data_IF_551570971140
#
_entry.id   IF_551570971140
#
_cell.length_a   1.000
_cell.length_b   1.000
_cell.length_c   1.000
_cell.angle_alpha   90.00
_cell.angle_beta   90.00
_cell.angle_gamma   90.00
#
_symmetry.space_group_name_H-M   'P 1'
#
loop_
_entity.id
_entity.type
_entity.pdbx_description
1 polymer ?
#
# COMPACT_ATOMS: atom_id res chain seq x y z
N UNK A 1 34.89 -0.99 -37.40
CA UNK A 1 35.85 -1.82 -36.59
C UNK A 1 34.71 -2.01 -34.96
N UNK A 2 33.95 -3.21 -35.88
CA UNK A 2 34.42 -4.82 -35.41
C UNK A 2 34.00 -4.56 -34.00
N UNK A 3 32.69 -5.31 -33.69
CA UNK A 3 31.90 -6.76 -33.83
C UNK A 3 32.15 -7.55 -32.22
N UNK A 4 30.76 -7.51 -31.72
CA UNK A 4 30.43 -8.62 -31.21
C UNK A 4 29.44 -8.85 -30.23
N UNK A 5 28.07 -9.03 -30.44
CA UNK A 5 27.86 -10.33 -30.83
C UNK A 5 27.06 -11.13 -29.20
N UNK A 6 26.03 -11.13 -29.02
CA UNK A 6 25.07 -12.21 -28.56
C UNK A 6 23.91 -11.87 -28.17
N UNK A 7 23.08 -12.40 -29.18
CA UNK A 7 21.58 -12.77 -29.38
C UNK A 7 21.09 -13.86 -28.48
N UNK A 8 20.62 -14.01 -27.65
CA UNK A 8 19.74 -15.40 -27.27
C UNK A 8 18.19 -15.43 -27.45
N UNK A 9 18.04 -16.01 -28.39
CA UNK A 9 16.26 -16.86 -28.31
C UNK A 9 16.86 -18.01 -27.94
N UNK A 10 15.39 -17.97 -26.99
CA UNK A 10 15.35 -19.49 -26.14
C UNK A 10 14.00 -20.33 -27.12
N UNK A 11 14.07 -21.13 -27.69
CA UNK A 11 13.55 -22.08 -28.89
C UNK A 11 13.15 -22.93 -27.66
N UNK A 12 11.47 -23.14 -27.24
CA UNK A 12 11.07 -24.54 -26.82
C UNK A 12 11.23 -25.64 -27.89
N UNK A 13 11.70 -26.52 -27.56
CA UNK A 13 11.04 -27.73 -27.74
C UNK A 13 11.20 -28.72 -27.02
N UNK A 14 9.60 -29.46 -26.53
CA UNK A 14 9.48 -30.28 -26.14
C UNK A 14 9.63 -31.54 -26.88
N UNK A 15 10.24 -32.82 -26.40
CA UNK A 15 9.93 -33.93 -26.74
C UNK A 15 10.45 -34.90 -25.94
N UNK A 16 9.82 -35.80 -24.97
CA UNK A 16 9.07 -36.85 -25.08
C UNK A 16 10.05 -38.29 -24.66
N UNK A 17 10.11 -38.32 -23.66
CA UNK A 17 10.06 -40.02 -23.38
C UNK A 17 11.48 -40.60 -23.42
N UNK A 18 11.75 -42.22 -22.64
CA UNK A 18 11.95 -43.02 -22.13
C UNK A 18 12.37 -43.69 -20.61
N UNK A 19 11.75 -44.23 -19.67
CA UNK A 19 12.16 -44.73 -18.71
C UNK A 19 11.90 -46.61 -19.16
N UNK A 20 12.71 -47.45 -19.33
CA UNK A 20 12.63 -48.77 -19.52
C UNK A 20 13.17 -49.56 -18.29
N UNK A 21 11.64 -49.47 -17.30
CA UNK A 21 12.06 -50.80 -16.28
C UNK A 21 11.11 -51.98 -16.98
N UNK A 22 11.96 -53.20 -16.75
CA UNK A 22 11.64 -54.33 -17.11
C UNK A 22 11.20 -55.17 -15.58
N UNK A 23 9.96 -55.29 -15.39
CA UNK A 23 9.78 -56.46 -13.93
C UNK A 23 8.34 -56.65 -14.28
N UNK A 24 8.00 -58.02 -15.01
CA UNK A 24 6.89 -58.91 -15.21
C UNK A 24 6.46 -59.71 -13.87
N UNK A 25 5.46 -59.39 -13.31
CA UNK A 25 4.53 -59.99 -12.28
C UNK A 25 3.35 -59.80 -11.86
N UNK A 26 2.43 -60.20 -13.03
CA UNK A 26 0.88 -60.40 -12.42
C UNK A 26 -0.19 -59.30 -12.36
N UNK A 27 -1.25 -59.24 -12.42
CA UNK A 27 -2.17 -58.51 -12.42
C UNK A 27 -3.17 -59.11 -11.66
N UNK A 28 -3.84 -58.00 -11.12
CA UNK A 28 -5.52 -57.98 -11.93
C UNK A 28 -6.00 -55.99 -11.56
N UNK A 29 -6.94 -56.16 -12.39
CA UNK A 29 -7.91 -54.94 -12.69
C UNK A 29 -8.28 -54.34 -11.41
N UNK A 30 -8.34 -52.63 -11.18
CA UNK A 30 -9.27 -52.15 -10.76
C UNK A 30 -9.43 -50.83 -11.54
N UNK A 31 -10.55 -50.43 -11.64
CA UNK A 31 -10.74 -49.26 -12.77
C UNK A 31 -10.35 -47.71 -12.42
N UNK A 32 -10.21 -46.83 -13.79
CA UNK A 32 -9.79 -45.58 -12.96
C UNK A 32 -11.11 -44.92 -13.92
N UNK A 33 -11.76 -44.25 -13.36
CA UNK A 33 -12.77 -43.49 -14.22
C UNK A 33 -12.01 -41.49 -14.48
N UNK A 34 -11.34 -41.35 -16.16
CA UNK A 34 -11.33 -40.13 -16.44
C UNK A 34 -11.74 -39.76 -15.74
N UNK A 35 -11.31 -38.15 -15.35
CA UNK A 35 -11.44 -36.86 -15.82
C UNK A 35 -10.75 -35.47 -14.86
N UNK A 36 -9.47 -35.38 -14.93
CA UNK A 36 -9.22 -34.18 -14.89
C UNK A 36 -8.13 -33.28 -15.45
N UNK A 37 -8.63 -32.86 -16.46
CA UNK A 37 -8.03 -31.74 -17.56
C UNK A 37 -6.89 -31.14 -16.96
N UNK A 38 -5.75 -30.88 -17.64
CA UNK A 38 -4.68 -30.16 -17.23
C UNK A 38 -4.60 -28.70 -16.81
N UNK A 39 -6.12 -28.37 -16.96
CA UNK A 39 -6.66 -26.82 -16.93
C UNK A 39 -7.09 -26.54 -15.49
N UNK A 40 -6.86 -27.47 -14.52
CA UNK A 40 -7.04 -26.98 -13.44
C UNK A 40 -6.03 -26.51 -12.44
N UNK A 41 -4.80 -26.66 -13.10
CA UNK A 41 -3.53 -26.05 -12.44
C UNK A 41 -2.47 -25.23 -12.98
N UNK A 42 -3.40 -24.60 -14.23
CA UNK A 42 -2.51 -23.57 -15.06
C UNK A 42 -3.53 -22.23 -14.39
N UNK A 43 -4.82 -22.23 -13.54
CA UNK A 43 -5.42 -20.98 -13.03
C UNK A 43 -4.75 -20.30 -11.74
N UNK A 44 -3.05 -20.72 -11.57
CA UNK A 44 -2.67 -19.62 -10.55
C UNK A 44 -1.95 -18.41 -11.78
N UNK A 45 -3.13 -17.89 -11.87
CA UNK A 45 -3.03 -16.35 -12.11
C UNK A 45 -1.87 -15.56 -12.02
N UNK A 46 -0.85 -15.81 -12.81
CA UNK A 46 0.32 -14.83 -12.53
C UNK A 46 -0.26 -13.35 -12.68
N UNK A 47 -0.19 -12.51 -11.71
CA UNK A 47 -0.76 -11.90 -11.08
C UNK A 47 0.58 -10.33 -11.89
N UNK A 48 -0.21 -9.21 -12.74
CA UNK A 48 1.00 -8.83 -13.26
C UNK A 48 1.61 -7.66 -12.29
N UNK A 49 3.14 -8.64 -12.17
CA UNK A 49 3.63 -7.55 -11.00
C UNK A 49 3.87 -6.11 -11.73
N UNK A 50 3.86 -5.79 -13.00
CA UNK A 50 4.82 -4.51 -13.63
C UNK A 50 3.15 -3.54 -13.35
N UNK A 51 1.79 -3.53 -13.06
CA UNK A 51 1.01 -2.36 -13.12
C UNK A 51 0.60 -1.88 -11.81
N UNK A 52 0.25 -0.71 -11.59
CA UNK A 52 0.04 -0.20 -9.95
C UNK A 52 -1.75 -0.56 -10.08
N UNK A 53 -1.79 -1.00 -9.07
CA UNK A 53 -3.26 -1.23 -8.59
C UNK A 53 -4.04 0.13 -8.00
N UNK A 54 -4.47 0.85 -8.81
CA UNK A 54 -5.06 2.30 -8.92
C UNK A 54 -6.85 2.28 -8.40
N UNK A 55 -7.19 3.52 -7.40
CA UNK A 55 -7.83 3.45 -6.64
C UNK A 55 -9.29 3.49 -7.44
N UNK A 56 -10.24 2.90 -8.03
CA UNK A 56 -11.66 3.43 -8.74
C UNK A 56 -12.28 4.13 -8.17
N UNK A 57 -13.38 4.60 -8.33
CA UNK A 57 -14.73 5.60 -8.17
C UNK A 57 -15.39 4.56 -7.07
N UNK A 58 -15.28 3.53 -7.71
CA UNK A 58 -16.12 2.67 -6.59
C UNK A 58 -15.66 2.24 -5.68
N UNK A 59 -14.88 2.15 -5.56
CA UNK A 59 -13.61 2.06 -4.31
C UNK A 59 -14.11 2.71 -3.29
N UNK A 60 -13.90 4.04 -3.94
CA UNK A 60 -14.44 5.61 -2.86
C UNK A 60 -15.12 5.30 -2.27
N UNK A 61 -16.64 4.91 -2.91
CA UNK A 61 -18.12 4.56 -3.05
C UNK A 61 -18.01 3.61 -1.64
N UNK A 62 -17.85 2.49 -1.90
CA UNK A 62 -17.75 1.28 -1.03
C UNK A 62 -17.30 1.72 0.53
N UNK A 63 -15.79 2.56 0.58
CA UNK A 63 -15.62 2.48 1.67
C UNK A 63 -16.06 3.57 2.58
N UNK A 64 -16.81 4.57 1.65
CA UNK A 64 -17.34 5.83 1.95
C UNK A 64 -18.91 5.39 2.87
N UNK A 65 -19.44 5.00 2.00
CA UNK A 65 -20.65 4.01 2.57
C UNK A 65 -20.21 3.20 3.57
N UNK A 66 -19.50 2.49 3.85
CA UNK A 66 -19.08 1.52 5.18
C UNK A 66 -18.74 2.62 6.37
N UNK A 67 -17.88 3.56 5.75
CA UNK A 67 -17.64 4.74 6.51
C UNK A 67 -18.84 5.47 7.26
N UNK A 68 -19.85 5.75 6.54
CA UNK A 68 -20.59 6.47 6.65
C UNK A 68 -20.43 7.91 6.28
N UNK A 69 -19.73 8.09 5.84
CA UNK A 69 -18.79 9.55 5.19
C UNK A 69 -19.24 9.99 3.38
N UNK A 70 -18.95 10.74 3.20
CA UNK A 70 -19.14 11.54 1.76
C UNK A 70 -18.38 11.16 0.79
N UNK A 71 -17.81 10.66 -0.02
CA UNK A 71 -16.69 10.18 -1.00
C UNK A 71 -15.95 11.68 -1.17
N UNK A 72 -16.49 12.86 -0.91
CA UNK A 72 -15.58 14.16 -1.31
C UNK A 72 -14.64 14.09 0.25
N UNK A 73 -15.19 13.94 1.80
CA UNK A 73 -14.69 13.77 2.11
C UNK A 73 -13.35 12.72 2.50
N UNK A 74 -13.66 11.65 1.98
CA UNK A 74 -12.39 10.75 1.97
C UNK A 74 -11.51 11.44 0.99
N UNK A 75 -12.10 11.67 -0.36
CA UNK A 75 -10.78 12.38 -1.50
C UNK A 75 -9.91 13.82 -0.77
N UNK A 76 -10.98 14.58 0.59
CA UNK A 76 -10.31 15.79 0.50
C UNK A 76 -9.18 15.46 1.65
N UNK A 77 -9.16 14.41 2.11
CA UNK A 77 -7.94 13.89 3.33
C UNK A 77 -7.08 13.85 1.84
N UNK A 78 -7.21 12.67 1.01
CA UNK A 78 -5.97 12.21 -0.13
C UNK A 78 -5.56 13.47 -0.62
N UNK A 79 -6.36 14.47 -1.43
CA UNK A 79 -5.70 15.58 -1.69
C UNK A 79 -4.72 16.63 -0.54
N UNK A 80 -4.90 16.65 0.82
CA UNK A 80 -4.01 17.20 1.43
C UNK A 80 -2.81 16.42 1.47
N UNK A 81 -2.94 14.98 1.39
CA UNK A 81 -1.48 14.16 1.60
C UNK A 81 -0.81 12.95 0.35
N UNK A 82 -1.48 13.39 -0.57
CA UNK A 82 -0.29 12.73 -1.63
C UNK A 82 -0.90 13.91 -2.40
N UNK A 83 -1.87 15.13 -2.26
CA UNK A 83 -1.94 16.19 -3.67
C UNK A 83 -2.81 15.98 -4.47
N UNK A 84 -2.98 16.34 -5.65
CA UNK A 84 -4.05 16.37 -6.24
C UNK A 84 -3.89 15.26 -7.58
N UNK A 85 -2.75 14.61 -7.37
CA UNK A 85 -2.83 13.31 -8.47
C UNK A 85 -3.44 11.87 -7.55
N UNK A 86 -3.28 11.71 -6.56
CA UNK A 86 -3.83 10.84 -5.69
C UNK A 86 -2.97 9.21 -5.39
N UNK A 87 -2.06 9.84 -5.66
CA UNK A 87 -1.09 8.58 -6.12
C UNK A 87 -0.53 7.95 -5.00
N UNK A 88 -1.05 6.75 -4.38
CA UNK A 88 -0.35 6.19 -3.95
C UNK A 88 0.93 5.23 -4.26
N UNK A 89 1.81 5.40 -5.31
CA UNK A 89 2.63 4.37 -5.67
C UNK A 89 3.58 5.70 -6.49
N UNK A 90 4.99 5.06 -6.25
CA UNK A 90 5.85 5.63 -7.30
C UNK A 90 6.33 4.81 -8.54
N UNK A 91 6.04 4.04 -8.27
CA UNK A 91 6.77 2.46 -9.11
C UNK A 91 5.72 1.19 -9.15
N UNK A 92 5.32 0.26 -9.83
CA UNK A 92 4.70 -1.33 -9.01
C UNK A 92 5.03 -1.41 -7.98
N UNK A 93 4.93 -2.11 -7.06
CA UNK A 93 5.29 -2.73 -5.68
C UNK A 93 5.60 -1.44 -4.37
N UNK A 94 6.03 -0.35 -5.09
CA UNK A 94 6.71 1.20 -4.53
C UNK A 94 5.66 1.90 -3.71
N UNK A 95 5.46 1.75 -2.74
CA UNK A 95 4.86 3.15 -2.11
C UNK A 95 5.02 4.17 -2.14
N UNK A 96 4.34 5.13 -2.22
CA UNK A 96 5.04 6.62 -1.70
C UNK A 96 5.53 6.63 -0.24
N UNK A 97 6.42 6.96 -0.15
CA UNK A 97 6.94 7.34 0.96
C UNK A 97 8.04 8.18 1.96
N UNK A 98 7.43 8.58 3.08
CA UNK A 98 8.10 9.76 3.61
C UNK A 98 8.85 9.30 4.91
N UNK A 99 10.31 9.05 4.55
CA UNK A 99 11.11 8.61 6.40
C UNK A 99 11.63 9.81 6.79
N UNK A 100 11.30 9.45 8.26
CA UNK A 100 11.56 10.58 9.34
C UNK A 100 12.83 10.10 10.41
N UNK A 101 13.23 10.65 10.17
CA UNK A 101 15.01 10.47 11.17
C UNK A 101 14.01 10.62 12.53
N UNK A 102 13.62 11.45 12.77
CA UNK A 102 12.94 11.79 14.03
C UNK A 102 12.41 10.69 14.51
N UNK A 103 11.28 10.24 13.95
CA UNK A 103 10.61 9.20 14.65
C UNK A 103 11.61 7.48 14.58
N UNK A 104 12.30 7.47 13.18
CA UNK A 104 13.49 6.58 13.27
C UNK A 104 14.04 6.44 14.77
N UNK A 105 14.53 7.47 15.14
CA UNK A 105 15.84 7.52 16.25
C UNK A 105 14.82 7.22 17.45
N UNK A 106 13.81 7.70 17.46
CA UNK A 106 12.52 7.32 18.55
C UNK A 106 12.14 5.98 18.94
N UNK A 107 11.72 5.07 17.43
CA UNK A 107 11.68 3.41 17.51
C UNK A 107 12.45 3.30 17.69
N UNK A 108 13.81 3.50 17.16
CA UNK A 108 15.37 2.49 16.97
C UNK A 108 15.41 2.44 18.66
N UNK A 109 15.64 3.87 19.63
CA UNK A 109 15.59 3.75 20.99
C UNK A 109 14.74 2.64 21.18
N UNK A 110 13.41 3.24 21.44
CA UNK A 110 12.63 1.75 22.11
C UNK A 110 12.98 0.52 21.85
N UNK A 111 13.47 -0.14 20.94
CA UNK A 111 13.56 -1.31 20.89
C UNK A 111 15.15 -1.70 21.09
N UNK A 112 15.68 -0.57 21.48
CA UNK A 112 16.93 -1.05 22.69
C UNK A 112 18.67 -0.43 21.45
N UNK A 113 18.01 -0.19 20.18
CA UNK A 113 19.16 0.29 19.42
C UNK A 113 19.95 1.28 19.81
N UNK A 114 21.43 1.28 19.56
CA UNK A 114 22.27 2.01 19.57
C UNK A 114 23.06 2.98 18.38
N UNK A 115 22.29 3.50 18.09
CA UNK A 115 22.23 4.60 16.64
C UNK A 115 23.49 5.33 16.66
N UNK A 116 24.26 5.79 17.83
CA UNK A 116 25.76 6.17 17.66
C UNK A 116 26.80 5.57 16.73
N UNK A 117 26.37 4.36 16.87
CA UNK A 117 27.24 3.04 16.36
C UNK A 117 27.42 3.18 14.53
N UNK A 118 26.09 3.79 14.33
CA UNK A 118 25.91 3.60 12.74
C UNK A 118 26.14 4.64 12.32
N UNK A 119 26.53 6.08 12.89
CA UNK A 119 26.55 7.48 11.80
C UNK A 119 27.29 7.75 10.66
N UNK A 120 28.20 6.82 11.15
CA UNK A 120 29.52 6.75 10.09
C UNK A 120 29.22 5.27 8.83
N UNK A 121 28.60 4.73 9.07
CA UNK A 121 28.42 3.57 7.97
C UNK A 121 26.84 3.63 7.59
N UNK A 122 26.42 4.58 7.71
CA UNK A 122 25.25 4.47 7.77
C UNK A 122 24.59 5.87 7.45
N UNK A 123 25.64 6.37 6.73
CA UNK A 123 25.74 8.31 6.84
C UNK A 123 24.49 8.90 6.28
N UNK A 124 23.52 7.79 4.95
CA UNK A 124 22.27 8.44 4.38
C UNK A 124 21.12 8.18 5.16
N UNK A 125 20.91 7.74 6.30
CA UNK A 125 19.79 7.90 6.90
C UNK A 125 20.12 8.80 7.93
N UNK A 126 20.63 9.03 8.42
CA UNK A 126 21.12 10.53 9.00
C UNK A 126 21.46 11.96 8.37
N UNK A 127 20.98 11.90 7.03
CA UNK A 127 21.32 13.04 6.27
C UNK A 127 19.35 13.72 6.14
N UNK A 128 19.92 14.65 6.30
CA UNK A 128 18.72 15.58 6.67
C UNK A 128 17.70 15.89 5.07
N UNK A 129 18.36 15.53 4.00
CA UNK A 129 17.56 15.74 2.97
C UNK A 129 16.25 15.23 2.17
N UNK A 130 15.46 16.29 2.08
CA UNK A 130 14.12 16.03 1.68
C UNK A 130 14.25 15.67 -0.07
N UNK A 131 13.78 14.27 -0.65
CA UNK A 131 14.69 14.07 -1.63
C UNK A 131 13.40 13.13 -2.50
N UNK A 132 13.95 12.97 -3.69
CA UNK A 132 12.96 12.13 -4.46
C UNK A 132 12.80 10.65 -3.83
N UNK A 133 11.45 10.15 -4.53
CA UNK A 133 11.02 8.89 -4.05
C UNK A 133 12.33 7.82 -3.84
N UNK A 134 13.18 7.89 -5.34
CA UNK A 134 14.02 6.84 -5.25
C UNK A 134 15.20 6.95 -3.74
N UNK A 135 15.44 8.39 -3.32
CA UNK A 135 16.40 9.08 -2.46
C UNK A 135 15.64 8.50 -0.93
N UNK A 136 14.54 8.55 -0.60
CA UNK A 136 13.65 8.36 0.23
C UNK A 136 13.68 6.53 0.02
N UNK A 137 13.59 5.81 -0.53
CA UNK A 137 13.77 4.55 -0.38
C UNK A 137 15.18 3.94 -0.08
N UNK A 138 16.07 4.76 -0.53
CA UNK A 138 17.37 4.28 -0.20
C UNK A 138 17.96 4.75 1.20
N UNK A 139 17.25 5.62 1.84
CA UNK A 139 17.18 5.80 3.21
C UNK A 139 16.57 4.63 3.81
N UNK A 140 14.82 4.60 3.34
CA UNK A 140 14.69 3.34 4.32
C UNK A 140 15.67 2.12 4.32
N UNK A 141 15.91 1.81 3.26
CA UNK A 141 16.86 0.17 2.80
C UNK A 141 17.76 0.40 3.71
N UNK A 142 18.65 1.39 3.90
CA UNK A 142 19.54 2.02 4.77
C UNK A 142 19.11 1.72 6.31
N UNK A 143 17.94 1.90 6.66
CA UNK A 143 17.69 1.83 7.97
C UNK A 143 17.11 0.79 8.38
N UNK A 144 16.67 -0.27 7.35
CA UNK A 144 16.22 -1.54 7.83
C UNK A 144 17.27 -2.07 7.90
N UNK A 145 18.61 -2.05 7.46
CA UNK A 145 19.73 -2.82 7.51
C UNK A 145 20.63 -2.56 8.95
N UNK A 146 20.14 -1.03 9.38
CA UNK A 146 20.01 -1.40 10.56
C UNK A 146 19.19 -1.94 12.17
N UNK A 147 17.97 -1.85 11.42
CA UNK A 147 16.48 -2.52 12.50
C UNK A 147 15.10 -2.69 11.40
N UNK A 148 14.84 -3.23 10.73
CA UNK A 148 14.26 -3.31 9.52
C UNK A 148 12.82 -2.70 10.45
N UNK A 149 12.30 -3.27 11.85
CA UNK A 149 10.78 -2.57 12.83
C UNK A 149 11.37 -1.60 12.74
N UNK A 150 12.34 -0.59 13.50
CA UNK A 150 12.51 0.48 13.85
C UNK A 150 12.20 1.56 12.58
N UNK A 151 12.42 0.95 10.95
CA UNK A 151 12.53 1.64 10.22
C UNK A 151 10.96 1.57 8.99
N UNK A 152 10.47 0.91 9.76
CA UNK A 152 9.43 0.80 9.05
C UNK A 152 8.40 1.89 10.34
N UNK A 153 8.44 1.55 11.41
CA UNK A 153 7.59 2.73 11.88
C UNK A 153 8.26 4.18 12.14
N UNK A 154 9.16 4.37 11.35
CA UNK A 154 9.54 5.34 10.81
C UNK A 154 9.36 6.36 9.89
N UNK A 155 8.86 5.59 9.35
CA UNK A 155 8.38 6.04 7.57
C UNK A 155 6.76 6.22 7.68
N UNK A 156 6.25 7.18 7.13
CA UNK A 156 5.03 7.30 6.64
C UNK A 156 4.95 6.89 5.42
N UNK A 157 3.68 6.31 4.88
CA UNK A 157 3.34 5.48 4.30
C UNK A 157 2.25 5.25 3.13
N UNK A 158 2.15 5.66 1.35
CA UNK A 158 1.11 5.32 0.96
C UNK A 158 0.36 6.84 0.57
N UNK A 159 -0.88 6.51 0.23
CA UNK A 159 -1.43 7.75 -0.47
C UNK A 159 -1.74 8.74 1.10
N UNK A 160 -2.20 8.06 1.66
CA UNK A 160 -2.58 8.43 2.96
C UNK A 160 -1.58 8.78 4.18
N UNK A 161 -0.15 9.02 3.56
CA UNK A 161 0.86 8.99 4.53
C UNK A 161 0.87 8.45 6.09
N UNK A 162 0.48 6.89 6.21
CA UNK A 162 -0.11 6.83 7.32
C UNK A 162 1.74 6.75 8.16
N UNK A 163 1.49 6.77 8.91
CA UNK A 163 2.78 6.48 9.70
C UNK A 163 3.37 4.93 10.42
N UNK A 164 4.07 4.26 10.05
CA UNK A 164 4.31 2.48 10.36
C UNK A 164 3.90 2.18 10.95
N UNK A 165 4.62 3.47 12.51
CA UNK A 165 3.99 3.25 13.78
C UNK A 165 2.43 2.58 14.17
N UNK A 166 1.78 2.93 13.39
CA UNK A 166 0.08 2.83 13.56
C UNK A 166 -0.51 1.51 13.06
N UNK A 167 0.67 0.43 12.46
CA UNK A 167 0.41 -0.90 11.64
C UNK A 167 -0.75 -1.08 12.46
N UNK A 168 -0.80 -1.82 14.07
CA UNK A 168 -1.81 -1.93 14.54
C UNK A 168 -2.90 -1.40 14.91
N UNK A 169 -3.35 0.07 14.86
CA UNK A 169 -4.42 0.57 14.17
C UNK A 169 -4.59 1.08 13.27
N UNK A 170 -4.35 0.27 12.37
CA UNK A 170 -4.71 0.50 10.74
C UNK A 170 -5.22 -1.39 10.40
N UNK A 171 -5.26 -2.03 11.42
CA UNK A 171 -5.78 -3.37 11.30
C UNK A 171 -4.82 -4.97 10.87
N UNK A 172 -3.13 -4.42 10.73
CA UNK A 172 -2.34 -5.30 10.00
C UNK A 172 -2.14 -6.13 11.68
N UNK A 173 -1.68 -6.93 11.19
CA UNK A 173 -1.29 -8.45 11.75
C UNK A 173 0.42 -8.65 12.05
N UNK A 174 0.57 -7.77 11.61
CA UNK A 174 2.60 -7.36 12.02
C UNK A 174 2.99 -6.14 11.18
N UNK A 175 3.87 -6.18 11.23
CA UNK A 175 5.14 -4.81 10.48
C UNK A 175 5.02 -5.65 9.53
N UNK A 176 5.33 -6.62 8.79
CA UNK A 176 5.59 -7.07 7.59
C UNK A 176 4.16 -7.05 6.81
N UNK A 177 2.95 -7.46 7.71
CA UNK A 177 2.02 -7.62 6.89
C UNK A 177 1.59 -5.78 6.56
N UNK A 178 1.60 -5.22 7.41
CA UNK A 178 1.73 -3.37 7.40
C UNK A 178 2.28 -3.23 5.89
N UNK A 179 3.70 -3.42 5.55
CA UNK A 179 4.50 -3.42 4.28
C UNK A 179 3.53 -3.80 3.36
N UNK A 180 3.62 -5.32 2.65
CA UNK A 180 2.75 -5.96 1.97
C UNK A 180 1.77 -5.01 1.37
N UNK A 181 0.74 -4.73 2.50
CA UNK A 181 -0.88 -4.28 2.28
C UNK A 181 -0.36 -3.07 1.53
N UNK A 182 0.33 -1.91 2.35
CA UNK A 182 0.60 -0.54 1.71
C UNK A 182 1.07 -0.74 0.04
N UNK A 183 1.98 -2.40 -0.05
CA UNK A 183 2.76 -2.01 -1.17
C UNK A 183 2.05 -2.92 -2.44
N UNK A 184 0.84 -3.15 -2.55
CA UNK A 184 0.16 -4.33 -2.87
C UNK A 184 -0.95 -3.16 -4.24
N UNK A 185 -1.83 -2.68 -2.88
CA UNK A 185 -2.48 -1.53 -4.24
C UNK A 185 -2.95 -0.43 -2.80
N UNK A 186 -3.36 0.66 -4.17
CA UNK A 186 -4.19 1.87 -3.60
C UNK A 186 -5.23 1.57 -2.79
N UNK A 187 -6.29 0.44 -3.14
CA UNK A 187 -7.10 -0.25 -2.03
C UNK A 187 -6.86 -0.65 -1.03
N UNK A 188 -6.11 -1.35 -0.70
CA UNK A 188 -5.24 -1.61 0.44
C UNK A 188 -4.74 -0.39 1.30
N UNK A 189 -4.22 0.64 0.80
CA UNK A 189 -4.12 1.84 1.22
C UNK A 189 -5.44 2.39 1.88
N UNK A 190 -5.92 2.68 1.40
CA UNK A 190 -8.06 3.30 1.56
C UNK A 190 -8.07 2.18 2.39
N UNK A 191 -8.53 1.03 2.76
CA UNK A 191 -8.79 0.11 3.92
C UNK A 191 -8.01 0.07 5.36
N UNK A 192 -6.99 0.41 4.77
CA UNK A 192 -5.89 0.89 6.08
C UNK A 192 -5.97 1.86 6.22
N UNK A 193 -6.61 2.47 5.67
CA UNK A 193 -7.04 3.82 6.44
C UNK A 193 -8.45 4.45 6.86
N UNK A 194 -9.37 3.85 6.28
CA UNK A 194 -10.68 3.34 7.11
C UNK A 194 -10.51 2.44 8.66
N UNK A 195 -9.64 2.09 8.15
CA UNK A 195 -8.88 1.05 9.62
C UNK A 195 -8.47 1.74 10.85
N UNK A 196 -7.77 2.71 10.39
CA UNK A 196 -6.63 3.67 11.24
C UNK A 196 -7.65 5.00 11.61
N UNK A 197 -8.36 5.48 10.84
CA UNK A 197 -9.24 6.53 11.41
C UNK A 197 -10.77 6.27 12.38
N UNK A 198 -10.97 4.68 12.34
CA UNK A 198 -12.21 3.98 12.86
C UNK A 198 -11.64 3.79 14.29
N UNK A 199 -10.52 2.83 14.00
CA UNK A 199 -9.44 2.82 15.28
C UNK A 199 -9.16 3.67 16.56
N UNK A 200 -8.56 4.78 15.69
CA UNK A 200 -8.51 6.48 16.57
C UNK A 200 -9.48 6.99 16.82
N UNK A 201 -10.58 6.68 16.95
CA UNK A 201 -11.78 7.94 17.05
C UNK A 201 -11.69 9.04 16.01
N UNK A 202 -11.01 8.89 14.81
CA UNK A 202 -10.73 10.07 13.79
C UNK A 202 -12.53 10.10 13.37
N UNK A 203 -13.22 8.87 12.72
CA UNK A 203 -13.63 8.49 11.86
C UNK A 203 -15.00 9.89 12.47
N UNK A 204 -15.64 9.49 13.60
CA UNK A 204 -16.64 10.99 14.04
C UNK A 204 -16.31 12.11 13.77
N UNK A 205 -15.05 12.93 13.59
CA UNK A 205 -14.90 14.28 12.83
C UNK A 205 -14.52 14.07 11.24
N UNK A 206 -14.29 13.19 10.80
CA UNK A 206 -14.66 13.23 9.41
C UNK A 206 -16.86 12.69 9.19
N UNK A 207 -16.82 11.74 9.82
CA UNK A 207 -18.56 12.06 9.33
C UNK A 207 -18.87 13.51 9.62
N UNK A 208 -18.85 14.24 10.61
CA UNK A 208 -18.98 15.45 11.21
C UNK A 208 -18.29 16.32 10.44
N UNK A 209 -17.67 16.32 9.29
CA UNK A 209 -17.15 17.13 8.50
C UNK A 209 -16.34 18.52 9.51
N UNK A 210 -16.15 17.58 11.00
CA UNK A 210 -15.28 18.50 11.89
C UNK A 210 -13.69 18.57 11.28
N UNK A 211 -13.52 19.35 10.54
CA UNK A 211 -12.20 19.66 9.75
C UNK A 211 -10.84 19.56 10.58
N UNK A 212 -11.20 20.87 11.87
CA UNK A 212 -10.21 20.89 12.94
C UNK A 212 -9.79 20.12 13.68
N UNK A 213 -10.83 19.47 14.29
CA UNK A 213 -10.61 18.26 15.02
C UNK A 213 -10.10 17.24 14.44
N UNK A 214 -10.48 16.81 12.82
CA UNK A 214 -10.06 15.70 12.48
C UNK A 214 -8.47 15.64 12.36
N UNK A 215 -8.26 16.80 11.39
CA UNK A 215 -6.85 17.58 11.48
C UNK A 215 -5.90 17.76 12.27
N UNK A 216 -6.23 18.19 13.74
CA UNK A 216 -5.36 18.13 14.85
C UNK A 216 -4.98 16.73 15.24
N UNK A 217 -6.23 15.84 14.91
CA UNK A 217 -6.13 14.56 15.36
C UNK A 217 -5.34 13.50 14.36
N UNK A 218 -4.96 13.89 13.16
CA UNK A 218 -4.34 12.69 11.85
C UNK A 218 -3.06 13.71 11.62
N UNK A 219 -3.38 15.37 11.81
CA UNK A 219 -1.66 15.87 11.33
C UNK A 219 -1.25 16.11 12.70
N UNK A 220 -1.59 16.19 13.81
CA UNK A 220 -1.00 16.24 15.21
C UNK A 220 -1.31 17.74 15.48
N UNK A 221 -0.92 18.32 16.25
CA UNK A 221 -0.95 19.70 16.95
C UNK A 221 -0.74 20.95 16.26
N UNK A 222 0.17 21.19 15.42
CA UNK A 222 0.52 21.49 14.44
C UNK A 222 -0.12 22.24 13.08
N UNK A 223 -1.35 21.32 13.46
CA UNK A 223 -2.17 21.71 11.83
C UNK A 223 -2.93 22.92 11.64
N UNK A 224 -3.21 24.10 12.89
CA UNK A 224 -3.77 25.26 12.38
C UNK A 224 -2.57 25.64 11.83
N UNK A 225 -1.35 25.95 12.54
CA UNK A 225 -0.31 26.38 11.59
C UNK A 225 -0.29 26.27 10.11
N UNK A 226 -0.27 25.14 9.98
CA UNK A 226 -0.23 24.35 8.48
C UNK A 226 -1.49 24.40 7.30
N UNK A 227 -2.46 25.28 7.94
CA UNK A 227 -3.55 25.31 7.47
C UNK A 227 -4.37 23.99 6.88
N UNK A 228 -3.96 22.79 7.71
CA UNK A 228 -4.32 21.21 7.08
C UNK A 228 -6.35 21.64 7.05
N UNK A 229 -6.86 21.88 8.30
CA UNK A 229 -7.80 21.50 8.10
C UNK A 229 -8.78 23.17 7.50
N UNK A 230 -7.79 24.13 6.94
CA UNK A 230 -8.86 24.91 6.20
C UNK A 230 -8.47 24.43 4.56
N UNK A 231 -7.43 23.75 4.20
CA UNK A 231 -7.28 23.06 2.89
C UNK A 231 -7.93 21.92 2.85
N UNK A 232 -8.51 21.54 3.67
CA UNK A 232 -9.05 20.02 3.64
C UNK A 232 -10.75 20.80 3.62
N UNK A 233 -11.02 21.41 4.31
CA UNK A 233 -12.49 22.28 3.81
C UNK A 233 -12.53 22.23 2.40
N UNK A 234 -11.31 23.05 2.11
CA UNK A 234 -11.45 23.47 0.40
C UNK A 234 -11.64 22.74 -0.41
N UNK A 235 -10.76 21.12 -0.16
CA UNK A 235 -11.06 20.51 -0.87
C UNK A 235 -12.43 19.68 -1.02
N UNK A 236 -12.77 19.84 0.22
CA UNK A 236 -13.83 18.58 0.31
C UNK A 236 -14.92 19.47 -0.56
N UNK A 237 -15.09 21.19 -0.45
CA UNK A 237 -16.26 22.20 -1.46
C UNK A 237 -15.99 21.67 -2.75
N UNK A 238 -14.65 20.88 -3.39
CA UNK A 238 -14.17 21.16 -4.49
C UNK A 238 -15.03 19.72 -4.95
N UNK A 239 -14.89 18.71 -4.41
CA UNK A 239 -14.97 17.35 -4.51
C UNK A 239 -16.27 17.52 -4.47
N UNK A 240 -17.09 18.02 -4.07
CA UNK A 240 -18.44 18.11 -3.38
C UNK A 240 -19.11 18.92 -4.94
N UNK A 241 -18.84 19.45 -5.45
CA UNK A 241 -19.12 20.33 -6.49
C UNK A 241 -19.00 19.46 -7.88
N UNK A 242 -18.17 18.48 -7.60
CA UNK A 242 -17.17 17.44 -9.01
C UNK A 242 -18.46 16.10 -8.82
N UNK A 243 -19.32 15.88 -7.73
CA UNK A 243 -19.92 14.46 -7.54
C UNK A 243 -20.70 14.84 -8.50
N UNK A 244 -21.45 13.66 -9.17
CA UNK A 244 -22.59 13.88 -10.04
C UNK A 244 -23.91 14.19 -9.21
N UNK A 245 -25.21 14.31 -9.36
CA UNK A 245 -25.86 14.54 -8.25
C UNK A 245 -26.66 12.66 -8.14
N UNK A 246 -27.03 12.36 -6.69
CA UNK A 246 -27.56 11.60 -6.76
C UNK A 246 -28.77 11.12 -7.17
N UNK A 247 -28.57 10.04 -8.69
CA UNK A 247 -29.87 9.16 -9.11
C UNK A 247 -30.57 9.09 -7.71
N UNK A 248 -31.58 9.50 -7.59
CA UNK A 248 -32.55 9.08 -6.85
C UNK A 248 -33.23 7.62 -7.71
N UNK A 249 -32.85 6.50 -6.96
CA UNK A 249 -33.72 5.07 -7.90
C UNK A 249 -34.76 5.59 -7.48
N UNK A 250 -35.69 5.46 -8.48
CA UNK A 250 -37.21 5.46 -8.62
C UNK A 250 -37.70 4.56 -7.50
N UNK A 251 -38.42 4.76 -6.37
CA UNK A 251 -38.79 3.83 -5.76
C UNK A 251 -40.16 3.32 -6.42
N UNK A 252 -39.91 1.63 -6.60
CA UNK A 252 -41.19 0.64 -7.36
C UNK A 252 -42.38 1.75 -6.72
N UNK A 253 -43.19 2.07 -7.62
CA UNK A 253 -44.58 2.25 -7.66
C UNK A 253 -45.31 0.94 -7.30
N UNK A 254 -45.89 0.89 -6.40
CA UNK A 254 -46.77 0.33 -5.45
C UNK A 254 -48.44 0.44 -6.20
#
# INVERSE_FOLDING_TARGET
MLQRAALLAASVMISSVIFTISGDGTTPSSEIPENTSPTALAQQLTEPTDTILTLTEEDFREVALHLGVEVAAIKAVVEIEAGRTHEGFSAPGTPLINFDLTMFRRFATRRGVNLSKYSKSHSVVFSSHRGSQIKANRRLEAAKSIHPHAAVEGTFWGMFQIGGFNWKKCGAESIDDFVDRMSRSERDQLEMFAEFITSTGLLKHLQAKNWASFARGYNGPSYARRAYHTRMASAYARHKKLEPPCEETPQPAD
#
